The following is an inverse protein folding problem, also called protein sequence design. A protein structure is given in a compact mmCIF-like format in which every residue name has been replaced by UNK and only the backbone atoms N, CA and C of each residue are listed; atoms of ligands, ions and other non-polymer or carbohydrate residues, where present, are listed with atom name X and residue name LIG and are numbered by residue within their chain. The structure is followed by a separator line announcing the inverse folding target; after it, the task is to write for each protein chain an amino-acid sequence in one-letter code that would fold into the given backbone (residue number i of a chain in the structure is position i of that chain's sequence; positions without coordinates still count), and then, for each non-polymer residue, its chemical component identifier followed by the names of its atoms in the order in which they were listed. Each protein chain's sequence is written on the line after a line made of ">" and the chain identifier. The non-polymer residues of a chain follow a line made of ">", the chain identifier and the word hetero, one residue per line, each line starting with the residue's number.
data_IF_278174375694
#
_entry.id   IF_278174375694
#
_cell.length_a   1.000
_cell.length_b   1.000
_cell.length_c   1.000
_cell.angle_alpha   90.00
_cell.angle_beta   90.00
_cell.angle_gamma   90.00
#
_symmetry.space_group_name_H-M   'P 1'
#
loop_
_entity.id
_entity.type
_entity.pdbx_description
1 polymer ?
#
# COMPACT_ATOMS: atom_id res chain seq x y z
N UNK A 1 14.90 11.44 2.03
CA UNK A 1 13.82 9.84 2.03
C UNK A 1 14.26 8.94 2.09
N UNK A 2 14.58 7.87 3.25
CA UNK A 2 15.38 7.07 3.26
C UNK A 2 16.12 5.80 2.19
N UNK A 3 14.96 5.73 1.29
CA UNK A 3 15.36 4.97 0.31
C UNK A 3 16.83 5.27 -0.35
N UNK A 4 17.06 6.39 -0.30
CA UNK A 4 17.73 7.45 -0.99
C UNK A 4 19.10 7.52 -0.18
N UNK A 5 19.10 7.59 1.09
CA UNK A 5 20.07 7.64 1.97
C UNK A 5 20.53 6.29 2.18
N UNK A 6 19.95 5.26 2.16
CA UNK A 6 20.18 3.55 2.16
C UNK A 6 20.67 3.51 0.70
N UNK A 7 20.80 4.02 -0.47
CA UNK A 7 21.41 3.48 -1.68
C UNK A 7 22.79 4.38 -1.62
N UNK A 8 22.83 5.33 -0.77
CA UNK A 8 24.27 6.04 -0.82
C UNK A 8 25.02 5.47 0.49
N UNK A 9 24.81 4.29 1.06
CA UNK A 9 25.25 3.70 1.80
C UNK A 9 25.05 3.72 3.42
N UNK A 10 24.26 4.66 3.74
CA UNK A 10 24.03 5.96 4.65
C UNK A 10 23.25 5.29 5.95
N UNK A 11 23.79 5.29 7.32
CA UNK A 11 22.82 4.36 7.91
C UNK A 11 22.15 5.44 8.93
N UNK A 12 20.96 5.30 8.39
CA UNK A 12 20.05 6.73 9.36
C UNK A 12 18.86 5.82 10.62
N UNK A 13 18.99 6.27 11.53
CA UNK A 13 18.25 5.96 12.60
C UNK A 13 16.85 6.77 12.21
N UNK A 14 16.05 5.76 12.69
CA UNK A 14 14.76 6.35 12.66
C UNK A 14 13.69 6.14 14.23
N UNK A 15 12.81 7.25 14.39
CA UNK A 15 11.99 7.13 15.54
C UNK A 15 11.01 6.24 15.23
N UNK A 16 11.13 5.21 16.34
CA UNK A 16 9.70 3.85 16.13
C UNK A 16 8.44 5.10 16.15
N UNK A 17 7.86 4.50 14.89
CA UNK A 17 6.24 5.12 14.74
C UNK A 17 5.13 4.20 15.37
N UNK A 18 4.50 4.74 15.31
CA UNK A 18 3.09 3.43 16.28
C UNK A 18 2.33 3.76 14.86
N UNK A 19 2.31 2.43 14.49
CA UNK A 19 0.91 2.38 13.07
C UNK A 19 -0.10 1.21 13.58
N UNK A 20 -1.17 1.43 13.43
CA UNK A 20 -2.45 0.24 13.77
C UNK A 20 -2.01 -0.74 12.70
N UNK A 21 -2.51 -1.80 12.54
CA UNK A 21 -3.07 -3.06 11.57
C UNK A 21 -4.18 -3.48 11.93
N UNK A 22 -5.46 -2.68 11.49
CA UNK A 22 -6.94 -3.52 11.88
C UNK A 22 -7.27 -4.99 10.98
N UNK A 23 -6.41 -5.09 9.80
CA UNK A 23 -6.75 -6.79 9.35
C UNK A 23 -5.23 -7.09 8.82
N UNK A 24 -5.11 -8.22 9.23
CA UNK A 24 -3.99 -9.13 9.01
C UNK A 24 -4.40 -11.01 8.44
N UNK A 25 -4.86 -11.17 7.36
CA UNK A 25 -5.18 -12.38 6.73
C UNK A 25 -4.46 -12.77 5.72
N UNK A 26 -4.31 -14.17 6.34
CA UNK A 26 -3.35 -14.59 5.44
C UNK A 26 -4.19 -15.30 4.22
N UNK A 27 -3.40 -15.20 2.91
CA UNK A 27 -4.40 -15.61 2.15
C UNK A 27 -3.90 -17.10 1.17
N UNK A 28 -2.92 -16.92 1.17
CA UNK A 28 -1.91 -18.43 0.88
C UNK A 28 -0.79 -18.58 1.51
N UNK A 29 -0.99 -19.46 1.87
CA UNK A 29 0.64 -20.39 2.60
C UNK A 29 1.14 -21.28 1.13
N UNK A 30 2.41 -21.00 0.68
CA UNK A 30 3.02 -22.04 -0.20
C UNK A 30 4.32 -21.67 -0.23
N UNK A 31 4.78 -22.31 0.95
CA UNK A 31 6.76 -21.85 1.20
C UNK A 31 7.17 -22.37 -0.32
N UNK A 32 7.97 -21.17 -0.50
CA UNK A 32 8.64 -20.15 0.12
C UNK A 32 8.01 -18.95 0.65
N UNK A 33 6.66 -18.92 -0.62
CA UNK A 33 5.69 -17.60 -0.48
C UNK A 33 4.80 -17.83 0.68
N UNK A 34 4.25 -16.33 1.24
CA UNK A 34 3.39 -15.95 2.21
C UNK A 34 2.66 -15.20 1.34
N UNK A 35 1.14 -15.49 1.32
CA UNK A 35 0.47 -13.89 0.89
C UNK A 35 -0.61 -13.91 1.66
N UNK A 36 -0.77 -12.45 1.97
CA UNK A 36 -2.18 -12.34 3.23
C UNK A 36 -2.41 -10.64 2.68
N UNK A 37 -3.89 -10.19 3.13
CA UNK A 37 -3.84 -9.24 2.99
C UNK A 37 -4.01 -8.18 4.20
N UNK A 38 -3.66 -7.29 4.19
CA UNK A 38 -3.50 -6.35 5.65
C UNK A 38 -3.83 -5.07 5.05
N UNK A 39 -4.57 -4.87 6.45
CA UNK A 39 -4.87 -3.07 6.51
C UNK A 39 -4.37 -2.52 7.68
N UNK A 40 -3.83 -1.25 7.66
CA UNK A 40 -2.69 -0.74 8.18
C UNK A 40 -3.76 1.16 8.50
N UNK A 41 -2.92 1.37 9.22
CA UNK A 41 -3.08 2.90 9.36
C UNK A 41 -2.25 3.60 8.53
N UNK A 42 -1.98 5.09 8.39
CA UNK A 42 -1.74 6.17 7.52
C UNK A 42 -0.02 5.89 8.11
N UNK A 43 0.92 5.82 7.19
CA UNK A 43 2.43 5.74 7.11
C UNK A 43 3.18 4.48 7.47
N UNK A 44 2.74 3.36 7.53
CA UNK A 44 3.00 1.78 7.63
C UNK A 44 3.36 1.50 6.35
N UNK A 45 4.55 0.99 6.44
CA UNK A 45 5.83 0.23 5.10
C UNK A 45 5.25 -1.03 5.09
N UNK A 46 4.47 -1.56 4.37
CA UNK A 46 4.20 -3.18 4.07
C UNK A 46 6.17 -3.86 4.11
N UNK A 47 7.10 -3.62 3.40
CA UNK A 47 8.61 -3.81 3.15
C UNK A 47 8.95 -4.14 4.71
N UNK A 48 8.54 -3.52 5.73
CA UNK A 48 8.76 -3.52 7.04
C UNK A 48 7.86 -4.33 8.01
N UNK A 49 6.87 -4.40 7.50
CA UNK A 49 5.69 -5.89 7.77
C UNK A 49 6.61 -7.07 7.64
N UNK A 50 6.82 -7.17 5.76
CA UNK A 50 7.62 -8.30 5.83
C UNK A 50 8.68 -8.87 6.73
N UNK A 51 9.86 -7.85 6.51
CA UNK A 51 10.47 -8.10 7.34
C UNK A 51 10.78 -8.45 8.63
N UNK A 52 10.09 -7.71 9.58
CA UNK A 52 9.72 -8.33 10.88
C UNK A 52 8.80 -9.46 10.91
N UNK A 53 8.24 -10.02 9.96
CA UNK A 53 7.74 -11.38 9.74
C UNK A 53 8.59 -12.21 9.77
N UNK A 54 9.44 -12.25 8.90
CA UNK A 54 10.46 -13.22 8.18
C UNK A 54 11.59 -13.09 10.16
N UNK A 55 11.84 -12.12 10.55
CA UNK A 55 12.96 -12.33 11.62
C UNK A 55 11.90 -12.87 12.98
N UNK A 56 10.45 -13.10 12.96
CA UNK A 56 10.02 -13.94 13.85
C UNK A 56 9.80 -15.12 13.40
N UNK A 57 9.94 -15.44 12.55
CA UNK A 57 10.20 -16.77 11.52
C UNK A 57 11.22 -17.53 11.90
N UNK A 58 12.57 -16.35 11.95
CA UNK A 58 13.79 -17.13 12.18
C UNK A 58 14.37 -17.31 10.94
N UNK A 59 13.93 -16.32 9.64
CA UNK A 59 14.16 -17.43 8.32
C UNK A 59 14.33 -15.93 7.74
N UNK A 60 13.87 -14.36 8.43
CA UNK A 60 13.87 -13.79 7.41
C UNK A 60 12.99 -13.60 6.27
N UNK A 61 12.88 -12.62 5.55
CA UNK A 61 11.54 -12.59 4.47
C UNK A 61 11.84 -10.80 3.75
N UNK A 62 11.14 -10.75 2.64
CA UNK A 62 11.02 -9.98 1.81
C UNK A 62 9.99 -9.71 0.73
N UNK A 63 9.69 -8.42 1.35
CA UNK A 63 8.47 -8.27 0.00
C UNK A 63 8.82 -8.99 -1.06
N UNK A 64 8.23 -9.27 -2.10
CA UNK A 64 8.04 -9.89 -3.48
C UNK A 64 6.91 -9.42 -4.01
N UNK A 65 6.04 -9.25 -4.20
CA UNK A 65 4.81 -8.78 -5.04
C UNK A 65 3.66 -7.84 -3.94
N UNK A 66 3.23 -6.36 -3.97
CA UNK A 66 2.42 -5.78 -3.57
C UNK A 66 1.15 -4.91 -4.39
N UNK A 67 -0.11 -5.26 -3.73
CA UNK A 67 -1.15 -4.80 -4.31
C UNK A 67 -1.67 -3.76 -3.45
N UNK A 68 -1.72 -2.66 -3.64
CA UNK A 68 -2.84 -1.66 -3.68
C UNK A 68 -4.45 -2.25 -3.48
N UNK A 69 -4.95 -2.44 -2.58
CA UNK A 69 -6.43 -2.95 -3.06
C UNK A 69 -7.89 -1.96 -2.77
N UNK A 70 -7.03 -1.19 -1.56
CA UNK A 70 -7.66 0.29 -1.36
C UNK A 70 -7.19 1.11 -0.40
N UNK A 71 -7.60 2.47 -0.32
CA UNK A 71 -7.13 3.59 0.42
C UNK A 71 -8.60 4.52 0.51
N UNK A 72 -8.50 4.49 2.02
CA UNK A 72 -9.86 5.30 2.50
C UNK A 72 -10.86 4.45 1.76
N UNK A 73 -12.05 5.08 1.41
CA UNK A 73 -13.01 5.15 0.48
C UNK A 73 -12.91 3.90 -1.03
N UNK A 74 -11.78 4.47 -1.55
CA UNK A 74 -11.24 4.36 -3.00
C UNK A 74 -10.81 2.69 -2.90
N UNK A 75 -11.60 1.88 -3.93
CA UNK A 75 -11.28 0.59 -3.77
C UNK A 75 -10.91 -0.01 -5.36
N UNK A 76 -9.87 -0.46 -5.54
CA UNK A 76 -9.39 -1.04 -6.88
C UNK A 76 -10.26 -1.34 -7.40
N UNK A 77 -11.90 -1.98 -7.90
CA UNK A 77 -12.46 -2.36 -8.04
C UNK A 77 -12.79 -1.11 -8.89
N UNK A 78 -13.34 -0.03 -8.39
CA UNK A 78 -13.73 1.14 -9.00
C UNK A 78 -12.49 2.06 -9.73
N UNK A 79 -11.49 1.61 -9.84
CA UNK A 79 -10.31 2.68 -10.67
C UNK A 79 -10.47 1.77 -11.95
N UNK A 80 -9.98 2.96 -12.90
CA UNK A 80 -10.07 3.08 -14.39
C UNK A 80 -8.35 2.18 -14.80
N UNK A 81 -8.10 1.84 -15.31
CA UNK A 81 -7.12 1.27 -15.65
C UNK A 81 -6.39 2.61 -17.26
N UNK A 82 -4.74 2.47 -16.71
CA UNK A 82 -3.85 3.58 -17.53
C UNK A 82 -4.50 3.58 -19.25
N UNK A 83 -4.58 1.85 -19.56
CA UNK A 83 -5.06 1.74 -21.13
C UNK A 83 -6.57 2.07 -21.71
N UNK A 84 -7.27 2.06 -20.67
CA UNK A 84 -8.71 2.23 -20.86
C UNK A 84 -8.87 4.22 -20.42
N UNK A 85 -7.89 4.37 -19.80
CA UNK A 85 -8.14 6.27 -19.76
C UNK A 85 -7.64 6.35 -21.03
N UNK A 86 -6.32 5.87 -21.59
CA UNK A 86 -5.70 6.45 -22.90
C UNK A 86 -6.64 6.52 -24.39
N UNK A 87 -7.73 6.00 -24.16
CA UNK A 87 -8.44 4.88 -25.38
C UNK A 87 -10.24 6.57 -24.95
N UNK A 88 -10.18 7.00 -23.50
CA UNK A 88 -11.33 7.24 -23.46
C UNK A 88 -11.70 8.56 -23.92
N UNK A 89 -12.63 9.21 -24.35
CA UNK A 89 -13.32 10.38 -24.75
C UNK A 89 -13.13 11.51 -24.03
N UNK A 90 -12.77 12.76 -23.88
CA UNK A 90 -13.08 13.65 -23.30
C UNK A 90 -14.03 13.80 -22.23
N UNK A 91 -15.19 13.87 -22.67
CA UNK A 91 -16.88 13.40 -21.84
C UNK A 91 -16.31 12.54 -21.00
N UNK A 92 -16.31 11.28 -21.45
CA UNK A 92 -15.90 9.69 -20.53
C UNK A 92 -15.20 9.91 -19.35
N UNK A 93 -14.00 10.80 -19.86
CA UNK A 93 -13.01 11.04 -18.96
C UNK A 93 -13.16 11.96 -17.65
N UNK A 94 -14.00 13.25 -17.91
CA UNK A 94 -14.96 13.72 -16.99
C UNK A 94 -15.97 13.24 -16.18
N UNK A 95 -16.43 12.16 -16.82
CA UNK A 95 -17.36 11.18 -15.79
C UNK A 95 -16.68 10.28 -14.83
N UNK A 96 -15.53 9.64 -15.18
CA UNK A 96 -14.47 9.09 -14.48
C UNK A 96 -14.03 10.29 -12.96
N UNK A 97 -13.99 11.32 -13.19
CA UNK A 97 -13.71 12.24 -12.17
C UNK A 97 -14.25 11.93 -11.13
N UNK A 98 -13.73 12.29 -9.77
CA UNK A 98 -14.57 12.22 -8.53
C UNK A 98 -14.75 13.74 -8.21
N UNK A 99 -15.82 14.22 -8.24
CA UNK A 99 -15.37 15.79 -7.71
C UNK A 99 -14.42 15.62 -6.50
N UNK A 100 -13.88 17.23 -6.23
CA UNK A 100 -13.22 17.51 -5.25
C UNK A 100 -13.71 17.46 -3.35
N UNK A 101 -14.84 17.67 -3.69
CA UNK A 101 -15.61 17.88 -2.35
C UNK A 101 -15.98 16.19 -1.62
N UNK A 102 -16.32 15.07 -2.53
CA UNK A 102 -16.02 13.73 -2.63
C UNK A 102 -15.29 13.21 -2.31
N UNK A 103 -13.96 13.16 -2.93
CA UNK A 103 -12.69 12.57 -2.50
C UNK A 103 -11.76 13.53 -1.13
N UNK A 104 -12.21 14.46 -0.87
CA UNK A 104 -11.95 15.17 0.44
C UNK A 104 -12.39 14.43 1.39
N UNK A 105 -11.65 13.85 2.52
CA UNK A 105 -12.17 13.21 3.86
C UNK A 105 -12.92 14.14 4.83
N UNK A 106 -14.16 13.42 5.34
CA UNK A 106 -14.77 14.32 5.97
C UNK A 106 -14.57 15.32 7.06
N UNK A 107 -13.08 14.36 7.89
CA UNK A 107 -12.68 15.17 8.62
C UNK A 107 -11.65 16.49 8.78
N UNK A 108 -11.00 16.28 7.13
CA UNK A 108 -10.50 17.65 6.17
C UNK A 108 -11.12 18.68 5.91
N UNK A 109 -12.15 18.68 6.21
CA UNK A 109 -13.33 19.58 5.75
C UNK A 109 -13.73 20.29 6.93
#
# INVERSE_FOLDING_TARGET
>A
KLYKLARQGKVVEREPRVIHISRFDRTKYALPELSFLVGTSKGAYVRTIAHDLGEKFGCGGHLNKLRRTAIGEFRIENAAKSEELEVMSPSTLRKQLIPVIQAVPTHAL
#
